data_IF_151363721499
#
_entry.id   IF_151363721499
#
_cell.length_a   1.000
_cell.length_b   1.000
_cell.length_c   1.000
_cell.angle_alpha   90.00
_cell.angle_beta   90.00
_cell.angle_gamma   90.00
#
_symmetry.space_group_name_H-M   'P 1'
#
loop_
_entity.id
_entity.type
_entity.pdbx_description
1 polymer ?
#
# COMPACT_ATOMS: atom_id res chain seq x y z
N UNK A 1 19.57 23.08 14.72
CA UNK A 1 20.28 22.10 14.65
C UNK A 1 19.49 22.06 12.88
N UNK A 2 20.15 21.63 12.23
CA UNK A 2 19.44 21.25 10.84
C UNK A 2 19.36 19.58 10.90
N UNK A 3 17.83 19.41 11.23
CA UNK A 3 17.19 17.52 11.53
C UNK A 3 17.57 17.52 10.12
N UNK A 4 17.97 16.07 9.64
CA UNK A 4 18.09 15.26 7.97
C UNK A 4 16.68 15.09 8.08
N UNK A 5 15.97 14.64 6.86
CA UNK A 5 15.10 14.76 6.04
C UNK A 5 14.57 13.00 7.05
N UNK A 6 15.56 12.20 6.89
CA UNK A 6 15.44 10.81 7.11
C UNK A 6 15.13 10.62 8.63
N UNK A 7 15.56 11.68 9.35
CA UNK A 7 15.28 11.87 10.83
C UNK A 7 13.60 12.26 11.24
N UNK A 8 13.38 13.44 10.14
CA UNK A 8 12.07 13.31 10.18
C UNK A 8 10.70 12.71 9.77
N UNK A 9 11.27 11.86 8.57
CA UNK A 9 10.25 10.24 8.55
C UNK A 9 10.76 9.57 9.42
N UNK A 10 11.63 9.07 10.01
CA UNK A 10 11.50 8.25 11.38
C UNK A 10 10.53 8.71 12.27
N UNK A 11 10.82 9.87 12.45
CA UNK A 11 9.92 10.55 13.97
C UNK A 11 8.07 10.26 13.67
N UNK A 12 7.74 10.44 11.85
CA UNK A 12 6.45 10.35 11.95
C UNK A 12 6.50 8.96 11.55
N UNK A 13 6.97 7.81 11.75
CA UNK A 13 6.70 6.51 11.81
C UNK A 13 6.72 6.18 13.02
N UNK A 14 7.19 6.38 14.59
CA UNK A 14 6.66 6.25 15.53
C UNK A 14 5.59 7.16 16.04
N UNK A 15 4.93 8.12 15.30
CA UNK A 15 3.84 9.10 15.78
C UNK A 15 2.82 8.04 15.29
N UNK A 16 1.79 7.34 16.66
CA UNK A 16 1.39 6.35 15.89
C UNK A 16 -0.47 7.04 15.47
N UNK A 17 0.02 8.50 15.26
CA UNK A 17 -1.10 8.97 14.79
C UNK A 17 -0.90 9.31 13.18
N UNK A 18 -0.48 9.01 12.35
CA UNK A 18 0.05 9.52 11.30
C UNK A 18 -0.33 8.54 10.17
N UNK A 19 -1.16 9.11 9.23
CA UNK A 19 -1.58 8.00 8.03
C UNK A 19 -0.05 7.65 6.98
N UNK A 20 -0.55 6.51 6.68
CA UNK A 20 0.57 6.11 5.93
C UNK A 20 0.35 6.60 4.55
N UNK A 21 -0.65 7.38 3.84
CA UNK A 21 -0.01 7.84 3.02
C UNK A 21 0.70 9.02 2.83
N UNK A 22 0.43 9.37 4.15
CA UNK A 22 1.68 10.83 4.57
C UNK A 22 2.82 10.46 4.47
N UNK A 23 3.50 9.36 5.47
CA UNK A 23 4.57 8.97 5.12
C UNK A 23 5.06 7.97 3.92
N UNK A 24 4.53 8.02 3.30
CA UNK A 24 4.76 7.49 2.11
C UNK A 24 4.98 8.98 0.97
N UNK A 25 4.31 9.87 1.21
CA UNK A 25 4.43 11.24 0.75
C UNK A 25 6.24 11.43 0.66
N UNK A 26 6.43 11.24 2.38
CA UNK A 26 7.63 11.96 2.65
C UNK A 26 8.78 10.91 1.97
N UNK A 27 8.55 9.70 2.44
CA UNK A 27 9.60 9.00 1.91
C UNK A 27 9.51 9.37 0.62
N UNK A 28 8.54 9.11 -0.36
CA UNK A 28 8.99 9.54 -2.02
C UNK A 28 10.19 10.56 -2.34
N UNK A 29 10.02 12.15 -1.47
CA UNK A 29 10.45 12.86 -0.81
C UNK A 29 11.65 12.73 -1.51
N UNK A 30 12.42 12.06 -0.38
CA UNK A 30 13.73 11.37 0.58
C UNK A 30 13.83 10.57 -0.75
N UNK A 31 13.43 9.54 -1.25
CA UNK A 31 13.58 8.96 -2.39
C UNK A 31 14.26 9.72 -3.20
N UNK A 32 13.44 10.66 -3.83
CA UNK A 32 14.04 11.18 -4.83
C UNK A 32 15.34 12.08 -4.55
N UNK A 33 15.80 12.77 -3.05
CA UNK A 33 16.84 12.98 -2.88
C UNK A 33 18.11 12.58 -2.47
N UNK A 34 17.89 11.23 -2.52
CA UNK A 34 18.92 10.58 -1.94
C UNK A 34 18.69 9.60 -3.47
N UNK A 35 18.32 9.05 -5.03
CA UNK A 35 18.47 8.85 -5.80
C UNK A 35 18.07 7.62 -5.63
N UNK A 36 17.35 6.73 -5.13
CA UNK A 36 17.18 5.61 -4.61
C UNK A 36 15.69 5.20 -5.94
N UNK A 37 16.07 4.65 -7.35
CA UNK A 37 15.44 4.72 -7.94
C UNK A 37 14.19 3.63 -7.63
N UNK A 38 14.92 2.49 -7.30
CA UNK A 38 13.74 1.27 -7.00
C UNK A 38 13.00 1.73 -6.33
N UNK A 39 13.52 2.47 -5.19
CA UNK A 39 12.34 2.34 -4.17
C UNK A 39 11.22 3.91 -4.26
N UNK A 40 11.62 4.89 -4.71
CA UNK A 40 10.78 5.66 -5.46
C UNK A 40 9.73 4.98 -6.54
N UNK A 41 10.38 4.50 -7.49
CA UNK A 41 9.00 3.46 -8.11
C UNK A 41 8.37 2.68 -7.69
N UNK A 42 8.70 2.11 -6.30
CA UNK A 42 7.78 1.03 -5.54
C UNK A 42 6.89 1.91 -4.50
N UNK A 43 7.12 3.45 -4.22
CA UNK A 43 6.63 4.28 -3.88
C UNK A 43 5.09 4.88 -4.36
N UNK A 44 5.81 4.72 -5.36
CA UNK A 44 4.79 5.57 -6.49
C UNK A 44 4.07 4.53 -7.18
N UNK A 45 4.02 3.34 -7.38
CA UNK A 45 3.05 2.21 -7.20
C UNK A 45 2.44 2.04 -5.73
N UNK A 46 2.89 2.24 -5.00
CA UNK A 46 2.00 1.71 -3.65
C UNK A 46 0.71 3.15 -3.48
N UNK A 47 1.64 4.48 -4.18
CA UNK A 47 0.17 5.47 -3.44
C UNK A 47 -0.45 5.86 -4.57
N UNK A 48 -0.45 5.51 -5.98
CA UNK A 48 -1.23 5.52 -7.27
C UNK A 48 -1.53 4.00 -8.03
N UNK A 49 -1.70 2.72 -7.41
CA UNK A 49 -1.57 1.59 -7.45
C UNK A 49 -1.14 1.06 -8.73
N UNK A 50 -1.31 -0.23 -8.91
CA UNK A 50 -0.80 -1.52 -9.78
C UNK A 50 -1.50 -1.21 -10.94
N UNK A 51 -1.59 -0.15 -11.76
CA UNK A 51 -2.31 -0.39 -13.01
C UNK A 51 -1.13 -0.81 -14.12
N UNK A 52 -2.35 -1.92 -14.70
CA UNK A 52 -1.15 -2.28 -16.28
C UNK A 52 -0.86 -3.69 -15.70
N UNK A 53 0.26 -3.87 -16.39
CA UNK A 53 1.40 -5.04 -16.61
C UNK A 53 2.09 -4.98 -15.75
N UNK A 54 1.94 -4.62 -14.55
CA UNK A 54 3.15 -4.44 -13.30
C UNK A 54 3.17 -5.37 -12.45
N UNK A 55 4.09 -5.84 -12.18
CA UNK A 55 4.47 -7.41 -11.27
C UNK A 55 3.72 -6.39 -9.41
N UNK A 56 2.74 -7.44 -9.06
CA UNK A 56 2.37 -7.03 -7.72
C UNK A 56 2.48 -7.72 -6.63
N UNK A 57 3.72 -7.16 -5.50
CA UNK A 57 4.24 -7.86 -4.04
C UNK A 57 3.09 -8.79 -3.98
N UNK A 58 3.32 -10.17 -3.53
CA UNK A 58 2.90 -11.24 -2.66
C UNK A 58 1.77 -10.68 -1.52
N UNK A 59 2.31 -9.63 -0.79
CA UNK A 59 1.35 -8.87 0.19
C UNK A 59 0.43 -8.21 -0.41
N UNK A 60 0.68 -7.72 -1.68
CA UNK A 60 -0.82 -7.20 -2.10
C UNK A 60 -2.10 -7.95 -2.61
N UNK A 61 -1.62 -9.10 -2.82
CA UNK A 61 -2.45 -10.24 -3.32
C UNK A 61 -3.40 -10.35 -1.94
N UNK A 62 -4.74 -9.97 -2.42
CA UNK A 62 -5.90 -10.89 -1.31
C UNK A 62 -6.76 -11.54 -1.86
N UNK A 63 -7.04 -12.53 -0.70
CA UNK A 63 -7.55 -13.72 -1.43
C UNK A 63 -9.07 -13.48 -0.99
N UNK A 64 -10.41 -13.84 -0.92
CA UNK A 64 -10.90 -13.61 -0.88
C UNK A 64 -12.59 -14.90 -1.22
N UNK A 65 -13.06 -14.73 -0.16
CA UNK A 65 -14.72 -15.99 -0.68
C UNK A 65 -15.76 -15.12 -1.42
N UNK A 66 -16.29 -15.49 -2.42
CA UNK A 66 -17.18 -15.15 -2.32
C UNK A 66 -18.41 -15.62 -2.12
N UNK A 67 -19.24 -14.26 -2.34
CA UNK A 67 -20.48 -14.63 -1.17
C UNK A 67 -21.57 -14.25 -1.34
N UNK A 68 -22.80 -14.82 -2.19
CA UNK A 68 -24.18 -14.37 -2.48
C UNK A 68 -25.04 -14.17 -1.34
N UNK A 69 -25.89 -13.21 -1.79
CA UNK A 69 -27.02 -12.79 -0.96
C UNK A 69 -28.12 -13.92 -1.60
N UNK A 70 -29.11 -14.18 -0.85
CA UNK A 70 -30.12 -15.06 -0.71
C UNK A 70 -30.72 -14.63 0.18
N UNK A 71 -32.35 -14.23 -0.49
CA UNK A 71 -33.50 -13.57 0.26
C UNK A 71 -34.09 -14.26 1.10
N UNK A 72 -33.71 -15.73 0.67
CA UNK A 72 -34.56 -16.76 2.15
C UNK A 72 -33.77 -17.30 2.94
N UNK A 73 -32.02 -17.27 2.74
CA UNK A 73 -31.01 -18.14 3.05
C UNK A 73 -29.95 -16.94 3.61
N UNK A 74 -30.05 -15.91 3.35
CA UNK A 74 -29.03 -14.92 3.72
C UNK A 74 -27.63 -15.17 2.60
N UNK A 75 -26.50 -14.37 3.54
CA UNK A 75 -25.18 -14.41 2.64
C UNK A 75 -25.14 -16.36 2.37
N UNK A 76 -24.72 -16.92 1.51
CA UNK A 76 -24.15 -18.28 1.30
C UNK A 76 -23.06 -18.04 0.64
N UNK A 77 -22.27 -18.85 0.93
CA UNK A 77 -21.05 -19.61 -0.70
C UNK A 77 -20.80 -19.95 -1.14
N UNK A 78 -20.47 -18.86 -2.69
CA UNK A 78 -20.33 -19.20 -3.87
C UNK A 78 -19.64 -20.32 -3.97
N UNK A 79 -19.43 -21.77 -4.80
CA UNK A 79 -19.03 -22.49 -4.58
C UNK A 79 -18.65 -22.68 -6.34
N UNK A 80 -17.73 -22.37 -6.78
CA UNK A 80 -16.87 -22.64 -8.41
C UNK A 80 -16.64 -23.89 -8.95
N UNK A 81 -17.26 -25.18 -9.30
CA UNK A 81 -17.33 -25.73 -10.37
C UNK A 81 -15.43 -26.03 -10.71
N UNK A 82 -15.16 -26.84 -10.79
CA UNK A 82 -13.59 -27.10 -11.43
C UNK A 82 -13.69 -27.01 -12.72
#
# INVERSE_FOLDING_TARGET
MNQSLVFELQQELYNSNSRATNILRMAYIISRKLKVDDFEKWIHLELNGYIGQVTIPEYRKVYGQVVAWNPYHSWQYIVFEQ
#
